data_IF_417514210765
#
_entry.id   IF_417514210765
#
_cell.length_a   1.000
_cell.length_b   1.000
_cell.length_c   1.000
_cell.angle_alpha   90.00
_cell.angle_beta   90.00
_cell.angle_gamma   90.00
#
_symmetry.space_group_name_H-M   'P 1'
#
loop_
_entity.id
_entity.type
_entity.pdbx_description
1 polymer ?
#
# COMPACT_ATOMS: atom_id res chain seq x y z
N UNK A 1 -7.69 -1.54 -13.63
CA UNK A 1 -6.60 -2.64 -12.74
C UNK A 1 -5.46 -2.81 -13.38
N UNK A 2 -4.47 -2.49 -12.97
CA UNK A 2 -3.10 -2.17 -13.35
C UNK A 2 -2.04 -3.40 -12.86
N UNK A 3 -1.49 -3.89 -13.67
CA UNK A 3 -0.13 -4.57 -12.82
C UNK A 3 0.88 -4.54 -12.61
N UNK A 4 1.92 -4.96 -11.80
CA UNK A 4 3.38 -4.49 -11.41
C UNK A 4 4.10 -5.17 -12.52
N UNK A 5 4.73 -4.13 -13.10
CA UNK A 5 6.18 -4.66 -13.53
C UNK A 5 6.90 -5.38 -12.77
N UNK A 6 7.55 -6.64 -13.62
CA UNK A 6 8.49 -7.27 -13.33
C UNK A 6 9.78 -6.41 -12.80
N UNK A 7 10.54 -5.55 -13.34
CA UNK A 7 11.57 -4.95 -12.30
C UNK A 7 11.21 -3.98 -11.18
N UNK A 8 9.91 -3.69 -10.83
CA UNK A 8 9.48 -3.51 -9.68
C UNK A 8 9.10 -4.67 -8.87
N UNK A 9 8.53 -5.73 -9.14
CA UNK A 9 8.64 -7.00 -8.32
C UNK A 9 9.89 -7.62 -7.85
N UNK A 10 11.09 -7.49 -8.40
CA UNK A 10 12.13 -7.29 -8.09
C UNK A 10 12.97 -6.44 -7.16
N UNK A 11 12.34 -4.94 -7.39
CA UNK A 11 12.58 -3.72 -6.39
C UNK A 11 11.85 -3.92 -5.19
N UNK A 12 11.00 -4.53 -5.33
CA UNK A 12 10.04 -4.67 -3.74
C UNK A 12 10.61 -5.55 -3.21
N UNK A 13 11.11 -7.18 -3.96
CA UNK A 13 11.60 -7.87 -3.17
C UNK A 13 12.99 -7.54 -2.38
N UNK A 14 13.65 -6.38 -2.85
CA UNK A 14 14.96 -6.09 -2.48
C UNK A 14 14.81 -4.83 -1.26
N UNK A 15 13.63 -4.49 -0.97
CA UNK A 15 13.45 -3.47 -0.35
C UNK A 15 12.71 -4.10 1.01
N UNK A 16 12.33 -4.96 0.81
CA UNK A 16 11.75 -6.11 1.87
C UNK A 16 12.18 -7.29 2.07
N UNK A 17 13.18 -7.68 2.20
CA UNK A 17 13.90 -8.95 1.91
C UNK A 17 13.07 -10.03 3.09
N UNK A 18 12.53 -11.27 2.79
CA UNK A 18 11.41 -12.18 3.86
C UNK A 18 12.87 -12.37 4.61
N UNK A 19 12.16 -12.32 6.13
CA UNK A 19 13.43 -12.01 7.17
C UNK A 19 13.51 -13.79 7.70
N UNK A 20 12.64 -14.40 7.05
CA UNK A 20 12.56 -16.28 7.23
C UNK A 20 13.64 -16.77 6.12
N UNK A 21 13.91 -15.74 5.21
CA UNK A 21 14.47 -16.21 3.58
C UNK A 21 13.76 -17.33 2.74
N UNK A 22 12.53 -17.13 2.83
CA UNK A 22 11.63 -17.57 1.81
C UNK A 22 11.58 -16.53 0.82
N UNK A 23 12.50 -17.07 -0.24
CA UNK A 23 12.31 -15.96 -1.66
C UNK A 23 11.16 -16.47 -2.77
N UNK A 24 9.89 -16.87 -1.85
CA UNK A 24 8.27 -16.45 -2.70
C UNK A 24 8.24 -15.64 -3.36
N UNK A 25 7.75 -15.48 -4.77
CA UNK A 25 7.15 -14.14 -4.96
C UNK A 25 6.39 -14.19 -5.12
N UNK A 26 5.45 -15.21 -4.58
CA UNK A 26 4.23 -14.69 -3.71
C UNK A 26 3.90 -13.55 -2.74
N UNK A 27 5.03 -13.19 -1.77
CA UNK A 27 5.52 -11.95 -1.06
C UNK A 27 5.34 -11.04 -1.75
N UNK A 28 4.62 -10.88 -3.03
CA UNK A 28 4.44 -9.69 -3.98
C UNK A 28 3.34 -9.32 -4.49
N UNK A 29 2.14 -8.51 -4.06
CA UNK A 29 0.85 -8.53 -4.60
C UNK A 29 1.34 -7.76 -6.09
N UNK A 30 0.92 -8.13 -7.66
CA UNK A 30 1.13 -7.96 -8.63
C UNK A 30 -0.23 -7.07 -9.53
N UNK A 31 -1.53 -7.31 -8.97
CA UNK A 31 -3.06 -6.88 -9.72
C UNK A 31 -3.11 -5.63 -8.56
N UNK A 32 -2.65 -4.08 -8.97
CA UNK A 32 -2.39 -3.19 -8.09
C UNK A 32 -4.24 -2.65 -8.66
N UNK A 33 -4.56 -2.41 -7.38
CA UNK A 33 -6.22 -1.44 -7.04
C UNK A 33 -5.52 -0.26 -6.30
N UNK A 34 -5.76 1.03 -6.77
CA UNK A 34 -5.97 2.05 -5.82
C UNK A 34 -7.04 2.09 -4.95
N UNK A 35 -6.70 2.19 -3.63
CA UNK A 35 -7.66 2.48 -2.30
C UNK A 35 -7.61 4.03 -2.01
N UNK A 36 -6.94 4.97 -2.48
CA UNK A 36 -7.03 6.26 -2.15
C UNK A 36 -8.51 6.87 -2.32
N UNK A 37 -8.95 7.35 -1.66
CA UNK A 37 -10.37 8.17 -1.87
C UNK A 37 -10.09 9.26 -2.86
N UNK A 38 -8.89 9.88 -2.48
CA UNK A 38 -8.65 11.04 -3.30
C UNK A 38 -7.09 10.59 -3.92
N UNK A 39 -7.34 11.42 -5.27
CA UNK A 39 -6.21 11.02 -6.12
C UNK A 39 -5.30 12.36 -6.90
N UNK A 40 -4.93 13.11 -5.90
CA UNK A 40 -4.80 14.42 -6.50
C UNK A 40 -3.32 14.40 -7.20
N UNK A 41 -3.63 15.07 -8.73
CA UNK A 41 -2.59 15.34 -10.05
C UNK A 41 -3.08 13.71 -10.37
N UNK A 42 -4.09 12.76 -10.19
CA UNK A 42 -4.28 11.78 -10.76
C UNK A 42 -2.92 11.16 -10.22
N UNK A 43 -2.50 11.00 -9.34
CA UNK A 43 -1.43 9.90 -8.64
C UNK A 43 -2.30 8.72 -8.29
N UNK A 44 -1.75 7.42 -8.28
CA UNK A 44 -2.21 6.19 -7.57
C UNK A 44 -1.15 5.27 -6.93
N UNK A 45 -1.30 5.09 -5.94
CA UNK A 45 -0.68 3.82 -4.94
C UNK A 45 -1.51 2.78 -4.55
N UNK A 46 -0.89 1.71 -4.51
CA UNK A 46 -1.12 0.30 -3.79
C UNK A 46 -0.22 -0.18 -2.93
N UNK A 47 -0.75 -1.09 -2.17
CA UNK A 47 0.48 -1.98 -1.46
C UNK A 47 1.08 -2.99 -2.33
N UNK A 48 2.03 -3.33 -2.36
CA UNK A 48 2.35 -4.75 -2.93
C UNK A 48 3.16 -5.71 -2.13
N UNK A 49 3.47 -5.27 -1.33
CA UNK A 49 4.28 -6.22 -0.14
C UNK A 49 3.91 -5.45 1.92
N UNK A 50 3.54 -5.46 2.39
CA UNK A 50 3.28 -5.88 4.30
C UNK A 50 5.23 -6.04 4.43
N UNK A 51 5.55 -4.76 5.25
CA UNK A 51 6.95 -4.93 6.07
C UNK A 51 6.13 -5.53 7.92
N UNK A 52 7.26 -6.71 8.02
CA UNK A 52 6.42 -6.86 10.05
C UNK A 52 7.64 -6.30 10.51
N UNK A 53 7.42 -5.54 11.59
CA UNK A 53 8.23 -5.21 12.71
C UNK A 53 7.74 -3.95 13.31
N UNK A 54 8.45 -3.29 14.20
CA UNK A 54 8.44 -2.01 15.23
C UNK A 54 8.12 -1.23 14.29
N UNK A 55 6.70 0.00 14.07
CA UNK A 55 6.59 1.11 13.20
C UNK A 55 5.79 0.93 11.87
N UNK A 56 5.67 -0.79 11.72
CA UNK A 56 4.67 -0.76 10.43
C UNK A 56 5.29 -0.47 9.20
N UNK A 57 4.65 -0.35 8.31
CA UNK A 57 4.74 0.42 7.04
C UNK A 57 4.55 -1.04 6.07
N UNK A 58 4.63 -0.64 4.89
CA UNK A 58 4.57 -1.17 3.38
C UNK A 58 5.52 -0.70 2.47
N UNK A 59 5.80 -1.85 1.58
CA UNK A 59 6.32 -1.04 0.09
C UNK A 59 4.81 -1.14 -0.74
N UNK A 60 4.95 0.06 -1.71
CA UNK A 60 4.26 0.80 -2.21
C UNK A 60 4.18 0.80 -3.49
N UNK A 61 3.43 0.67 -4.69
CA UNK A 61 3.59 0.95 -5.88
C UNK A 61 2.70 2.78 -6.20
N UNK A 62 3.37 3.20 -7.28
CA UNK A 62 3.19 4.13 -7.73
C UNK A 62 2.95 4.45 -9.10
N UNK A 63 1.66 5.01 -9.99
CA UNK A 63 1.70 5.44 -10.98
C UNK A 63 0.74 6.41 -10.96
N UNK A 64 0.40 7.40 -12.42
CA UNK A 64 -0.29 7.92 -13.05
C UNK A 64 -1.60 7.42 -13.51
N UNK A 65 -2.33 8.05 -13.74
CA UNK A 65 -3.32 8.06 -14.68
C UNK A 65 -3.19 7.57 -15.83
N UNK A 66 -3.70 6.47 -16.35
CA UNK A 66 -3.47 5.76 -17.41
C UNK A 66 -1.97 4.93 -17.92
N UNK A 67 -1.12 5.43 -16.55
CA UNK A 67 0.43 5.40 -17.18
C UNK A 67 0.21 4.13 -16.25
N UNK A 68 1.77 2.93 -16.87
CA UNK A 68 2.18 1.98 -15.99
C UNK A 68 2.52 2.45 -15.17
N UNK A 69 3.14 1.34 -13.85
CA UNK A 69 4.00 1.44 -12.87
C UNK A 69 5.31 1.98 -12.72
N UNK A 70 5.95 3.05 -12.08
CA UNK A 70 7.00 3.30 -12.53
C UNK A 70 8.15 3.08 -11.62
N UNK A 71 7.62 3.23 -10.36
CA UNK A 71 8.04 3.54 -8.90
C UNK A 71 7.50 2.52 -7.76
N UNK A 72 8.37 1.93 -6.85
CA UNK A 72 8.08 1.09 -5.76
C UNK A 72 8.89 1.47 -4.57
N UNK A 73 8.46 2.12 -3.41
CA UNK A 73 9.05 2.68 -2.23
C UNK A 73 8.32 2.32 -1.00
N UNK A 74 9.23 1.89 0.32
CA UNK A 74 8.79 1.78 1.46
C UNK A 74 7.79 3.29 1.79
N UNK A 75 6.84 2.93 2.84
CA UNK A 75 6.00 3.73 2.91
C UNK A 75 5.40 3.51 5.00
N UNK A 76 5.57 4.35 5.78
CA UNK A 76 5.27 4.20 6.97
C UNK A 76 3.35 4.51 6.53
N UNK A 77 2.99 3.20 7.90
CA UNK A 77 1.42 3.03 7.76
C UNK A 77 0.91 4.63 8.34
N UNK A 78 -0.08 5.10 8.02
CA UNK A 78 -0.84 6.34 8.58
C UNK A 78 -0.70 5.67 9.99
N UNK A 79 -0.66 6.67 10.99
CA UNK A 79 -0.93 6.34 12.59
C UNK A 79 -2.20 6.69 13.12
N UNK A 80 -3.22 6.80 11.99
CA UNK A 80 -4.38 7.35 12.41
C UNK A 80 -5.38 5.88 12.73
N UNK A 81 -6.05 6.38 13.73
CA UNK A 81 -6.97 5.27 14.28
C UNK A 81 -7.95 5.80 15.07
N UNK A 82 -9.01 5.00 14.60
CA UNK A 82 -10.55 4.90 14.84
C UNK A 82 -10.78 4.25 16.64
N UNK A 83 -10.92 4.83 17.14
CA UNK A 83 -12.19 4.05 18.50
C UNK A 83 -13.16 4.33 18.68
N UNK A 84 -14.39 2.95 18.31
CA UNK A 84 -15.61 2.75 18.65
C UNK A 84 -16.00 2.19 19.39
N UNK A 85 -16.36 2.11 21.34
CA UNK A 85 -16.57 1.54 22.15
C UNK A 85 -15.31 0.07 22.65
N UNK A 86 -15.80 -0.38 22.83
CA UNK A 86 -14.72 -1.67 22.80
C UNK A 86 -13.46 -2.27 21.15
N UNK A 87 -13.70 -1.76 19.74
CA UNK A 87 -13.31 -1.82 18.53
C UNK A 87 -12.57 -0.66 18.19
N UNK A 88 -11.36 -1.22 17.87
CA UNK A 88 -10.31 0.07 17.25
C UNK A 88 -9.82 -0.75 15.96
N UNK A 89 -9.98 0.08 14.88
CA UNK A 89 -9.42 -0.14 13.59
C UNK A 89 -8.23 0.64 13.40
N UNK A 90 -7.33 0.53 12.58
CA UNK A 90 -6.22 1.63 12.08
C UNK A 90 -6.42 1.78 10.80
N UNK A 91 -5.56 2.72 10.12
CA UNK A 91 -5.80 3.51 8.95
C UNK A 91 -5.29 2.30 7.90
N UNK A 92 -5.53 1.45 6.70
CA UNK A 92 -4.97 0.88 5.73
C UNK A 92 -3.80 1.48 4.58
N UNK A 93 -4.17 2.72 4.91
CA UNK A 93 -3.12 3.65 3.99
C UNK A 93 -1.94 4.34 4.63
N UNK A 94 -0.47 4.51 3.69
CA UNK A 94 0.41 5.28 4.27
C UNK A 94 0.50 6.52 4.89
N UNK A 95 1.33 6.96 5.55
CA UNK A 95 1.01 7.86 6.18
C UNK A 95 1.90 9.32 5.23
N UNK A 96 0.16 10.55 5.73
CA UNK A 96 0.41 11.41 4.80
C UNK A 96 -0.51 10.82 3.02
N UNK A 97 -1.48 10.40 3.25
CA UNK A 97 -2.09 9.83 1.78
C UNK A 97 -3.02 11.12 1.95
N UNK A 98 -3.58 10.88 0.36
CA UNK A 98 -4.83 12.08 0.30
C UNK A 98 -6.27 11.43 0.52
N UNK A 99 -7.11 12.71 0.82
CA UNK A 99 -8.57 12.03 1.22
C UNK A 99 -8.21 11.49 2.31
N UNK A 100 -10.04 10.51 2.54
CA UNK A 100 -10.80 10.29 3.78
C UNK A 100 -9.85 8.82 4.21
N UNK A 101 -9.82 8.79 5.62
CA UNK A 101 -9.36 7.43 6.37
C UNK A 101 -10.05 6.24 5.88
N UNK A 102 -9.83 5.45 5.98
CA UNK A 102 -10.35 4.10 5.33
C UNK A 102 -11.89 3.74 5.98
N UNK A 103 -12.13 3.89 7.50
CA UNK A 103 -13.02 4.17 7.82
C UNK A 103 -14.15 4.96 7.45
N UNK A 104 -13.96 5.78 6.83
CA UNK A 104 -14.43 7.30 6.43
C UNK A 104 -15.17 6.70 5.01
N UNK A 105 -14.30 5.87 4.14
CA UNK A 105 -15.17 5.87 2.81
C UNK A 105 -16.23 4.93 3.32
N UNK A 106 -17.21 5.19 3.10
CA UNK A 106 -18.69 4.61 3.55
C UNK A 106 -18.46 3.07 2.66
N UNK A 107 -18.15 1.85 3.07
CA UNK A 107 -18.88 0.49 2.44
C UNK A 107 -20.10 1.00 1.49
N UNK A 108 -20.13 1.04 0.30
CA UNK A 108 -21.31 1.21 -0.57
C UNK A 108 -21.83 -0.16 0.15
N UNK A 109 -23.25 0.45 0.69
CA UNK A 109 -24.55 -0.88 1.47
C UNK A 109 -24.47 -1.51 -0.34
#
# INVERSE_FOLDING_TARGET
MTRLPERLVLTALRLAPDPYGEYDDRGVERQLVCTLQAHPHGDHHAVVRELDGPGGGAVWAQWVDGARPQAVGVRADCPAVVTDGARSEACAEFLGHAGAHTWECAQPS
#
